data_IF_074857591109
#
_entry.id   IF_074857591109
#
_cell.length_a   1.000
_cell.length_b   1.000
_cell.length_c   1.000
_cell.angle_alpha   90.00
_cell.angle_beta   90.00
_cell.angle_gamma   90.00
#
_symmetry.space_group_name_H-M   'P 1'
#
loop_
_entity.id
_entity.type
_entity.pdbx_description
1 polymer ?
#
# COMPACT_ATOMS: atom_id res chain seq x y z
N UNK A 1 5.11 -51.61 -30.75
CA UNK A 1 5.11 -50.40 -30.48
C UNK A 1 4.81 -51.26 -28.81
N UNK A 2 5.73 -50.94 -27.89
CA UNK A 2 5.37 -51.67 -26.40
C UNK A 2 4.89 -50.84 -25.40
N UNK A 3 3.87 -50.98 -25.11
CA UNK A 3 2.58 -50.33 -24.26
C UNK A 3 3.52 -49.51 -23.35
N UNK A 4 4.66 -49.99 -22.77
CA UNK A 4 5.46 -49.07 -21.71
C UNK A 4 6.07 -47.88 -22.65
N UNK A 5 6.15 -47.95 -24.20
CA UNK A 5 7.27 -46.73 -24.76
C UNK A 5 6.07 -45.73 -25.28
N UNK A 6 4.75 -46.13 -25.63
CA UNK A 6 3.65 -44.91 -25.30
C UNK A 6 3.21 -44.49 -23.99
N UNK A 7 3.15 -45.26 -22.96
CA UNK A 7 3.21 -44.47 -21.68
C UNK A 7 4.26 -43.69 -21.37
N UNK A 8 5.56 -43.65 -21.28
CA UNK A 8 6.65 -42.57 -20.90
C UNK A 8 6.20 -41.53 -22.33
N UNK A 9 6.15 -41.98 -23.17
CA UNK A 9 5.82 -40.83 -24.32
C UNK A 9 4.63 -39.66 -23.51
N UNK A 10 3.71 -40.35 -23.61
CA UNK A 10 2.53 -39.40 -22.62
C UNK A 10 2.97 -39.05 -21.50
N UNK A 11 3.38 -39.00 -20.42
CA UNK A 11 3.90 -38.68 -19.35
C UNK A 11 4.83 -37.11 -19.34
N UNK A 12 6.17 -37.85 -20.81
CA UNK A 12 7.09 -36.51 -21.36
C UNK A 12 5.84 -35.37 -21.62
N UNK A 13 4.89 -35.93 -22.68
CA UNK A 13 4.32 -34.55 -23.45
C UNK A 13 3.52 -33.99 -22.46
N UNK A 14 2.61 -34.27 -21.22
CA UNK A 14 1.96 -33.55 -20.53
C UNK A 14 3.11 -32.82 -19.79
N UNK A 15 4.04 -33.29 -18.73
CA UNK A 15 5.17 -32.60 -18.44
C UNK A 15 5.78 -31.36 -19.25
N UNK A 16 5.68 -31.83 -20.12
CA UNK A 16 6.07 -30.24 -21.56
C UNK A 16 5.15 -29.66 -21.53
N UNK A 17 3.93 -29.97 -21.26
CA UNK A 17 2.79 -29.05 -21.58
C UNK A 17 2.41 -27.97 -20.41
N UNK A 18 2.61 -28.65 -19.28
CA UNK A 18 2.62 -27.74 -18.15
C UNK A 18 4.09 -26.51 -17.70
N UNK A 19 4.93 -27.53 -18.31
CA UNK A 19 6.78 -26.58 -18.66
C UNK A 19 6.31 -25.28 -19.54
N UNK A 20 5.82 -25.80 -20.77
CA UNK A 20 5.53 -24.53 -21.82
C UNK A 20 4.81 -23.57 -21.49
N UNK A 21 3.35 -24.03 -20.86
CA UNK A 21 2.35 -22.70 -20.00
C UNK A 21 3.17 -22.04 -19.22
N UNK A 22 3.69 -22.74 -18.13
CA UNK A 22 4.38 -22.28 -17.01
C UNK A 22 5.60 -20.97 -17.51
N UNK A 23 6.52 -21.54 -18.85
CA UNK A 23 7.52 -20.52 -19.16
C UNK A 23 6.61 -18.90 -19.54
N UNK A 24 6.03 -19.64 -20.91
CA UNK A 24 5.03 -18.67 -21.37
C UNK A 24 4.51 -18.07 -20.64
N UNK A 25 4.04 -18.18 -19.35
CA UNK A 25 3.03 -17.48 -18.39
C UNK A 25 4.71 -16.33 -17.72
N UNK A 26 5.54 -16.71 -17.19
CA UNK A 26 6.79 -16.66 -16.51
C UNK A 26 7.24 -15.67 -17.84
N UNK A 27 7.76 -15.75 -18.86
CA UNK A 27 8.22 -14.28 -20.22
C UNK A 27 7.12 -13.62 -20.37
N UNK A 28 5.96 -13.51 -20.05
CA UNK A 28 5.06 -12.83 -20.13
C UNK A 28 5.21 -11.85 -18.66
N UNK A 29 5.02 -12.20 -17.60
CA UNK A 29 5.21 -11.94 -16.18
C UNK A 29 6.21 -10.51 -16.59
N UNK A 30 7.10 -10.75 -17.42
CA UNK A 30 8.91 -10.10 -17.31
C UNK A 30 8.41 -8.48 -17.94
N UNK A 31 7.47 -8.57 -18.88
CA UNK A 31 7.05 -7.29 -19.85
C UNK A 31 6.33 -6.47 -18.67
N UNK A 32 6.58 -5.22 -18.56
CA UNK A 32 5.97 -4.18 -17.83
C UNK A 32 4.53 -3.90 -18.24
N UNK A 33 4.27 -3.61 -19.66
CA UNK A 33 2.75 -3.57 -19.80
C UNK A 33 1.91 -4.59 -19.65
N UNK A 34 2.81 -5.74 -19.93
CA UNK A 34 1.64 -6.85 -19.23
C UNK A 34 1.26 -7.09 -17.87
N UNK A 35 1.98 -6.68 -16.92
CA UNK A 35 2.31 -6.50 -15.66
C UNK A 35 1.32 -5.55 -15.17
N UNK A 36 0.92 -4.30 -15.92
CA UNK A 36 -0.03 -3.37 -15.24
C UNK A 36 -1.64 -3.52 -15.74
N UNK A 37 -1.37 -4.57 -16.82
CA UNK A 37 -2.99 -5.21 -17.32
C UNK A 37 -3.17 -5.99 -16.58
N UNK A 38 -2.44 -7.29 -15.84
CA UNK A 38 -2.44 -7.72 -15.23
C UNK A 38 -3.23 -7.23 -13.69
N UNK A 39 -2.60 -5.65 -13.23
CA UNK A 39 -2.71 -5.29 -12.05
C UNK A 39 -4.29 -4.72 -12.28
N UNK A 40 -4.66 -4.74 -12.97
CA UNK A 40 -5.92 -3.68 -13.03
C UNK A 40 -7.21 -4.80 -13.20
N UNK A 41 -8.12 -4.83 -11.79
CA UNK A 41 -9.11 -5.79 -12.41
C UNK A 41 -10.52 -5.36 -13.24
N UNK A 42 -10.40 -4.22 -13.55
CA UNK A 42 -11.75 -3.53 -14.75
C UNK A 42 -10.83 -3.03 -15.94
N UNK A 43 -10.53 -3.96 -16.74
CA UNK A 43 -9.33 -3.79 -17.70
C UNK A 43 -10.85 -2.52 -18.53
N UNK A 44 -10.12 -1.62 -19.03
CA UNK A 44 -10.51 -1.01 -20.53
C UNK A 44 -10.48 -1.25 -21.64
N UNK A 45 -11.08 -1.11 -22.84
CA UNK A 45 -10.75 -1.77 -24.13
C UNK A 45 -9.50 -1.54 -25.20
N UNK A 46 -8.64 -0.51 -24.44
CA UNK A 46 -7.06 -0.88 -24.80
C UNK A 46 -6.40 -2.08 -24.23
N UNK A 47 -6.36 -1.84 -22.62
CA UNK A 47 -6.25 -3.07 -21.80
C UNK A 47 -6.56 -4.43 -22.47
N UNK A 48 -7.97 -4.83 -23.06
CA UNK A 48 -8.48 -6.01 -23.23
C UNK A 48 -7.41 -6.00 -24.86
N UNK A 49 -7.38 -5.31 -25.29
CA UNK A 49 -6.40 -5.07 -26.37
C UNK A 49 -5.06 -5.71 -26.39
N UNK A 50 -4.41 -5.00 -25.26
CA UNK A 50 -3.11 -5.49 -24.90
C UNK A 50 -2.94 -6.61 -24.37
N UNK A 51 -3.60 -7.10 -23.71
CA UNK A 51 -3.92 -8.21 -23.17
C UNK A 51 -3.99 -9.69 -24.32
N UNK A 52 -4.80 -9.38 -24.97
CA UNK A 52 -5.10 -10.06 -26.36
C UNK A 52 -3.96 -10.33 -27.53
N UNK A 53 -3.16 -8.97 -27.57
CA UNK A 53 -1.44 -8.87 -28.20
C UNK A 53 -0.19 -9.83 -27.47
N UNK A 54 -0.30 -9.44 -26.10
CA UNK A 54 0.67 -10.08 -25.46
C UNK A 54 0.12 -11.93 -25.78
N UNK A 55 -0.96 -12.33 -25.12
CA UNK A 55 -1.47 -14.20 -25.15
C UNK A 55 -1.26 -14.52 -26.39
N UNK A 56 -1.78 -13.80 -27.57
CA UNK A 56 -2.43 -14.90 -28.77
C UNK A 56 -1.15 -15.01 -29.70
N UNK A 57 -0.16 -14.42 -29.42
CA UNK A 57 0.83 -14.63 -30.73
C UNK A 57 1.76 -16.14 -30.47
N UNK A 58 2.19 -16.08 -28.85
CA UNK A 58 3.17 -17.00 -28.30
C UNK A 58 1.73 -18.44 -28.80
N UNK A 59 0.41 -18.15 -28.31
CA UNK A 59 -0.53 -19.42 -28.48
C UNK A 59 -0.16 -19.98 -30.16
N UNK A 60 -0.39 -19.08 -30.79
CA UNK A 60 -0.49 -19.74 -32.52
C UNK A 60 0.66 -19.84 -32.83
N UNK A 61 1.80 -19.86 -32.32
CA UNK A 61 3.26 -20.29 -32.48
C UNK A 61 3.36 -22.02 -32.06
N UNK A 62 2.56 -21.80 -30.73
CA UNK A 62 2.42 -23.55 -30.10
C UNK A 62 1.36 -24.46 -30.95
N UNK A 63 0.10 -23.77 -31.48
CA UNK A 63 -0.41 -24.14 -32.01
C UNK A 63 -0.13 -24.84 -33.14
N UNK A 64 0.92 -23.78 -34.21
CA UNK A 64 1.99 -24.03 -35.57
C UNK A 64 2.81 -24.97 -35.25
N UNK A 65 3.35 -24.84 -34.62
CA UNK A 65 4.80 -26.04 -34.19
C UNK A 65 4.11 -27.86 -33.88
N UNK A 66 2.82 -27.71 -33.57
CA UNK A 66 1.99 -29.15 -33.60
C UNK A 66 1.59 -29.39 -34.81
N UNK A 67 1.21 -28.70 -35.55
CA UNK A 67 0.30 -28.80 -36.86
C UNK A 67 1.81 -29.19 -38.06
N UNK A 68 2.96 -28.81 -37.41
CA UNK A 68 4.51 -29.04 -38.15
C UNK A 68 4.84 -30.76 -38.27
N UNK A 69 4.74 -30.66 -36.77
CA UNK A 69 5.80 -31.84 -36.24
C UNK A 69 4.82 -32.78 -35.22
N UNK A 70 4.63 -33.87 -35.24
CA UNK A 70 3.63 -34.90 -34.10
C UNK A 70 4.31 -34.46 -32.67
N UNK A 71 5.69 -34.74 -32.94
CA UNK A 71 6.54 -34.38 -31.44
C UNK A 71 6.53 -33.32 -30.98
N UNK A 72 5.65 -32.00 -30.89
CA UNK A 72 5.50 -30.90 -30.79
C UNK A 72 3.87 -30.88 -29.85
N UNK A 73 3.44 -31.73 -29.94
CA UNK A 73 2.19 -31.74 -29.11
C UNK A 73 1.49 -31.51 -27.76
N UNK A 74 2.82 -31.20 -27.21
CA UNK A 74 2.57 -30.64 -26.03
C UNK A 74 2.68 -28.89 -25.83
N UNK A 75 2.93 -28.85 -26.86
CA UNK A 75 3.00 -26.90 -27.69
C UNK A 75 1.79 -26.12 -27.75
N UNK A 76 1.06 -27.04 -28.12
CA UNK A 76 -0.52 -26.69 -28.32
C UNK A 76 -1.42 -26.56 -26.66
N UNK A 77 -1.91 -25.12 -26.79
CA UNK A 77 -2.27 -24.85 -25.31
C UNK A 77 -3.42 -23.72 -25.60
N UNK A 78 -3.76 -24.15 -27.13
CA UNK A 78 -5.13 -23.50 -27.55
C UNK A 78 -6.62 -23.45 -26.68
N UNK A 79 -6.93 -24.50 -25.84
CA UNK A 79 -8.12 -24.65 -24.88
C UNK A 79 -7.71 -23.57 -23.88
N UNK A 80 -6.61 -24.04 -23.18
CA UNK A 80 -6.07 -23.22 -22.15
C UNK A 80 -5.74 -22.15 -21.87
N UNK A 81 -5.34 -21.23 -23.32
CA UNK A 81 -4.79 -20.09 -23.58
C UNK A 81 -6.24 -19.63 -23.16
N UNK A 82 -6.85 -20.18 -24.72
CA UNK A 82 -8.39 -19.39 -24.61
C UNK A 82 -9.21 -18.86 -23.39
N UNK A 83 -9.27 -20.23 -22.75
CA UNK A 83 -9.98 -20.20 -21.58
C UNK A 83 -9.31 -19.07 -20.52
N UNK A 84 -7.80 -19.02 -20.12
CA UNK A 84 -7.40 -18.04 -19.79
C UNK A 84 -7.23 -16.73 -19.79
N UNK A 85 -7.56 -16.25 -21.09
CA UNK A 85 -7.97 -14.92 -21.94
C UNK A 85 -9.48 -14.56 -21.32
N UNK A 86 -10.25 -15.49 -21.33
CA UNK A 86 -11.80 -15.29 -20.86
C UNK A 86 -11.58 -14.87 -19.45
N UNK A 87 -10.94 -15.90 -18.61
CA UNK A 87 -10.88 -15.68 -17.69
C UNK A 87 -10.23 -14.21 -17.20
N UNK A 88 -9.20 -13.58 -17.75
CA UNK A 88 -8.76 -12.55 -17.08
C UNK A 88 -9.43 -11.38 -18.06
N UNK A 89 -9.70 -11.35 -19.77
CA UNK A 89 -10.18 -9.89 -20.40
C UNK A 89 -11.40 -10.50 -20.64
N UNK A 90 -12.65 -10.82 -19.89
CA UNK A 90 -14.31 -11.24 -20.27
C UNK A 90 -14.52 -11.94 -21.22
N UNK A 91 -15.75 -12.37 -21.24
CA UNK A 91 -16.65 -12.93 -22.29
C UNK A 91 -16.51 -12.18 -23.52
N UNK A 92 -15.76 -11.62 -23.97
CA UNK A 92 -15.67 -10.76 -25.66
C UNK A 92 -13.93 -11.65 -26.01
N UNK A 93 -13.20 -11.06 -24.88
CA UNK A 93 -11.81 -11.25 -25.23
C UNK A 93 -11.26 -13.13 -25.17
N UNK A 94 -12.43 -13.30 -24.12
CA UNK A 94 -11.91 -15.30 -24.34
C UNK A 94 -12.31 -15.47 -25.93
N UNK A 95 -13.44 -15.37 -25.99
CA UNK A 95 -13.74 -15.88 -27.68
C UNK A 95 -12.91 -15.81 -28.96
N UNK A 96 -12.90 -14.45 -29.04
CA UNK A 96 -12.44 -13.60 -29.81
C UNK A 96 -10.35 -14.25 -30.01
N UNK A 97 -10.19 -14.38 -28.84
CA UNK A 97 -8.68 -14.74 -28.81
C UNK A 97 -8.59 -16.24 -28.89
N UNK A 98 -9.65 -16.94 -28.71
CA UNK A 98 -9.66 -18.60 -29.35
C UNK A 98 -10.06 -18.72 -30.83
N UNK A 99 -10.68 -17.76 -31.12
CA UNK A 99 -10.82 -17.80 -32.84
C UNK A 99 -9.49 -17.21 -33.41
N UNK A 100 -8.68 -16.60 -33.00
CA UNK A 100 -7.42 -16.21 -33.44
C UNK A 100 -6.29 -17.35 -33.06
N UNK A 101 -6.43 -17.71 -31.95
CA UNK A 101 -5.32 -18.56 -31.70
C UNK A 101 -5.34 -20.10 -32.47
N UNK A 102 -7.05 -20.38 -33.06
CA UNK A 102 -6.80 -21.78 -34.09
C UNK A 102 -7.12 -21.49 -35.07
N UNK A 103 -6.72 -20.17 -36.14
CA UNK A 103 -6.57 -20.01 -37.09
C UNK A 103 -5.97 -20.73 -37.92
N UNK A 104 -4.28 -21.42 -37.54
CA UNK A 104 -3.61 -22.02 -38.26
C UNK A 104 -3.95 -23.62 -38.43
N UNK A 105 -4.79 -24.08 -37.42
CA UNK A 105 -5.26 -25.42 -37.25
C UNK A 105 -7.19 -25.39 -37.87
N UNK A 106 -7.34 -24.56 -38.50
CA UNK A 106 -8.39 -24.19 -39.55
C UNK A 106 -7.78 -24.29 -41.07
N UNK A 107 -6.89 -24.12 -41.12
CA UNK A 107 -6.21 -24.02 -42.26
C UNK A 107 -5.76 -25.32 -42.99
N UNK A 108 -5.34 -26.16 -41.29
CA UNK A 108 -4.92 -27.53 -41.93
C UNK A 108 -6.25 -28.49 -41.31
N UNK A 109 -7.86 -28.15 -41.67
CA UNK A 109 -9.10 -28.83 -41.85
C UNK A 109 -9.53 -29.39 -40.58
N UNK A 110 -8.64 -28.46 -38.93
CA UNK A 110 -9.31 -28.81 -37.38
C UNK A 110 -10.56 -28.44 -37.11
N UNK A 111 -11.55 -28.38 -38.28
CA UNK A 111 -12.93 -27.91 -38.33
C UNK A 111 -13.53 -26.94 -36.93
N UNK A 112 -13.30 -28.12 -35.87
CA UNK A 112 -13.96 -28.05 -34.71
C UNK A 112 -12.93 -27.20 -33.69
N UNK A 113 -11.47 -27.07 -34.29
CA UNK A 113 -10.53 -25.97 -33.39
C UNK A 113 -11.21 -24.95 -32.66
N UNK A 114 -11.91 -24.30 -33.78
CA UNK A 114 -12.40 -22.60 -33.91
C UNK A 114 -13.07 -22.90 -32.52
N UNK A 115 -14.51 -23.46 -33.16
CA UNK A 115 -15.63 -23.11 -32.26
C UNK A 115 -15.44 -23.50 -30.33
N UNK A 116 -14.35 -24.93 -30.64
CA UNK A 116 -14.05 -25.56 -29.11
C UNK A 116 -12.95 -24.58 -28.39
N UNK A 117 -11.95 -23.94 -29.11
CA UNK A 117 -11.24 -22.70 -28.23
C UNK A 117 -12.03 -21.46 -27.83
N UNK A 118 -13.48 -20.86 -28.89
CA UNK A 118 -14.22 -19.97 -28.55
C UNK A 118 -14.96 -20.08 -27.36
N UNK A 119 -15.69 -21.46 -27.78
CA UNK A 119 -16.53 -21.80 -26.16
C UNK A 119 -15.62 -22.07 -25.08
N UNK A 120 -14.27 -22.37 -24.62
CA UNK A 120 -13.76 -22.28 -23.64
C UNK A 120 -13.24 -20.69 -23.39
N UNK A 121 -12.95 -20.10 -24.48
CA UNK A 121 -12.83 -18.81 -23.95
C UNK A 121 -13.81 -17.98 -23.77
N UNK A 122 -15.36 -18.03 -24.31
CA UNK A 122 -16.33 -17.74 -23.44
C UNK A 122 -16.91 -18.03 -21.84
N UNK A 123 -16.96 -19.65 -21.64
CA UNK A 123 -16.42 -19.92 -20.78
C UNK A 123 -15.73 -19.17 -19.30
N UNK A 124 -14.60 -19.45 -19.92
CA UNK A 124 -13.61 -18.49 -18.99
C UNK A 124 -14.28 -17.45 -18.48
N UNK A 125 -14.51 -16.39 -19.42
CA UNK A 125 -15.53 -15.02 -19.60
C UNK A 125 -16.62 -14.93 -18.39
N UNK A 126 -17.63 -15.96 -18.54
CA UNK A 126 -18.72 -16.17 -17.80
C UNK A 126 -18.29 -16.44 -16.76
N UNK A 127 -17.36 -17.49 -16.09
CA UNK A 127 -17.16 -17.39 -14.66
C UNK A 127 -16.20 -16.28 -14.06
N UNK A 128 -15.59 -15.28 -14.86
CA UNK A 128 -14.59 -14.24 -14.56
C UNK A 128 -16.48 -13.08 -14.21
N UNK A 129 -17.27 -13.17 -14.77
CA UNK A 129 -18.36 -12.88 -14.46
C UNK A 129 -19.43 -12.61 -13.71
N UNK A 130 -19.44 -14.15 -13.69
CA UNK A 130 -20.24 -14.84 -12.31
C UNK A 130 -19.01 -14.72 -11.02
N UNK A 131 -18.22 -14.65 -10.81
CA UNK A 131 -17.49 -14.42 -9.65
C UNK A 131 -17.52 -13.00 -9.26
N UNK A 132 -18.32 -13.02 -7.60
CA UNK A 132 -18.32 -11.73 -7.03
C UNK A 132 -17.54 -11.00 -6.85
N UNK A 133 -16.51 -11.53 -5.92
CA UNK A 133 -15.51 -11.22 -5.90
C UNK A 133 -14.32 -10.92 -6.77
N UNK A 134 -13.95 -10.86 -7.06
CA UNK A 134 -12.41 -10.99 -8.05
C UNK A 134 -11.39 -11.38 -7.91
N UNK A 135 -10.93 -11.26 -6.62
CA UNK A 135 -9.97 -11.72 -6.16
C UNK A 135 -10.27 -13.21 -6.34
N UNK A 136 -11.39 -13.69 -5.60
CA UNK A 136 -11.34 -15.83 -5.62
C UNK A 136 -10.75 -16.12 -7.42
N UNK A 137 -10.86 -15.34 -7.92
CA UNK A 137 -9.93 -15.93 -8.98
C UNK A 137 -8.57 -16.49 -9.10
N UNK A 138 -7.92 -15.42 -8.45
CA UNK A 138 -6.76 -15.60 -8.32
C UNK A 138 -5.90 -16.40 -7.36
N UNK A 139 -7.45 -16.98 -6.28
CA UNK A 139 -6.88 -17.64 -5.46
C UNK A 139 -6.87 -19.15 -5.95
N UNK A 140 -7.09 -19.78 -7.21
CA UNK A 140 -7.14 -20.96 -7.87
C UNK A 140 -5.53 -21.21 -8.28
N UNK A 141 -5.57 -21.85 -8.06
CA UNK A 141 -3.80 -22.67 -8.13
C UNK A 141 -3.76 -23.98 -8.55
N UNK A 142 -2.63 -24.73 -8.28
CA UNK A 142 -2.46 -25.87 -8.53
C UNK A 142 -2.90 -27.01 -7.62
N UNK A 143 -3.44 -26.43 -6.38
CA UNK A 143 -3.48 -27.54 -5.09
C UNK A 143 -4.64 -26.88 -4.60
N UNK A 144 -5.75 -26.14 -5.73
CA UNK A 144 -7.26 -25.87 -5.10
C UNK A 144 -7.84 -27.33 -5.15
N UNK A 145 -7.67 -27.96 -5.67
CA UNK A 145 -8.38 -29.57 -5.51
C UNK A 145 -8.28 -30.16 -3.85
N UNK A 146 -7.13 -29.76 -3.32
CA UNK A 146 -7.33 -29.75 -1.64
C UNK A 146 -8.64 -28.95 -0.95
N UNK A 147 -9.16 -28.16 -1.51
CA UNK A 147 -10.00 -27.45 -0.80
C UNK A 147 -11.63 -28.01 -1.20
N UNK A 148 -11.26 -29.23 -1.92
CA UNK A 148 -13.04 -30.10 -2.72
C UNK A 148 -13.40 -29.96 -0.76
N UNK A 149 -12.99 -30.50 0.45
CA UNK A 149 -13.91 -30.97 1.12
C UNK A 149 -14.76 -29.62 1.68
N UNK A 150 -13.86 -28.66 1.84
CA UNK A 150 -14.26 -27.16 2.35
C UNK A 150 -15.50 -27.16 1.54
N UNK A 151 -15.17 -26.77 -0.30
CA UNK A 151 -16.19 -26.44 -0.97
C UNK A 151 -17.71 -27.84 -0.59
N UNK A 152 -17.33 -28.80 -0.73
CA UNK A 152 -18.66 -29.85 -0.26
C UNK A 152 -19.17 -29.06 1.26
N UNK A 153 -18.67 -29.28 2.03
CA UNK A 153 -19.13 -28.75 3.31
C UNK A 153 -19.75 -27.07 3.28
N UNK A 154 -19.11 -26.04 3.10
CA UNK A 154 -19.79 -24.67 2.49
C UNK A 154 -21.41 -24.93 1.70
N UNK A 155 -21.27 -25.92 0.43
CA UNK A 155 -22.28 -26.05 -0.02
C UNK A 155 -23.62 -26.28 0.91
N UNK A 156 -22.83 -27.74 1.75
CA UNK A 156 -24.18 -28.31 2.09
C UNK A 156 -24.56 -27.53 3.31
N UNK A 157 -23.66 -26.45 3.79
CA UNK A 157 -24.09 -25.91 4.89
C UNK A 157 -24.46 -24.18 4.69
N UNK A 158 -24.07 -23.96 4.01
CA UNK A 158 -24.74 -22.74 3.76
C UNK A 158 -25.14 -22.04 2.16
N UNK A 159 -25.28 -23.37 1.81
CA UNK A 159 -25.65 -23.28 0.05
C UNK A 159 -25.19 -22.24 -0.51
N UNK A 160 -23.48 -21.64 -0.34
CA UNK A 160 -23.15 -20.86 -0.62
C UNK A 160 -22.23 -22.06 -1.85
N UNK A 161 -21.74 -21.20 -3.54
CA UNK A 161 -20.88 -21.60 -4.13
C UNK A 161 -19.51 -21.13 -4.00
N UNK A 162 -18.70 -22.30 -4.00
CA UNK A 162 -16.80 -21.81 -3.74
C UNK A 162 -16.76 -21.33 -4.90
N UNK A 163 -16.48 -20.17 -5.22
CA UNK A 163 -16.34 -19.67 -6.63
C UNK A 163 -14.74 -19.84 -7.12
N UNK A 164 -14.18 -20.58 -6.28
CA UNK A 164 -12.32 -20.58 -6.88
C UNK A 164 -12.78 -22.09 -7.02
N UNK A 165 -13.72 -22.80 -6.93
CA UNK A 165 -13.85 -24.25 -7.95
C UNK A 165 -14.13 -23.76 -8.73
N UNK A 166 -15.22 -23.50 -10.26
CA UNK A 166 -15.50 -22.36 -10.71
C UNK A 166 -14.55 -22.86 -12.30
N UNK A 167 -13.40 -22.45 -12.01
CA UNK A 167 -12.28 -22.94 -13.03
C UNK A 167 -11.87 -24.12 -12.63
N UNK A 168 -11.70 -24.88 -11.61
CA UNK A 168 -11.47 -26.25 -11.50
C UNK A 168 -12.30 -27.30 -12.49
N UNK A 169 -13.58 -26.98 -12.41
CA UNK A 169 -14.84 -27.73 -12.80
C UNK A 169 -14.86 -27.73 -14.55
N UNK A 170 -14.36 -26.14 -14.55
CA UNK A 170 -14.39 -25.61 -16.02
C UNK A 170 -13.39 -26.86 -16.82
N UNK A 171 -12.03 -26.62 -16.13
CA UNK A 171 -11.09 -27.58 -16.66
C UNK A 171 -11.04 -29.08 -17.31
N UNK A 172 -11.67 -29.25 -16.18
CA UNK A 172 -12.34 -30.84 -16.01
C UNK A 172 -13.42 -30.91 -17.28
N UNK A 173 -14.62 -30.18 -17.74
CA UNK A 173 -15.54 -30.36 -18.18
C UNK A 173 -15.12 -30.01 -19.63
N UNK A 174 -13.77 -28.82 -20.06
CA UNK A 174 -13.50 -28.45 -20.93
C UNK A 174 -12.90 -29.75 -21.87
N UNK A 175 -11.71 -30.59 -20.93
CA UNK A 175 -11.16 -31.72 -21.50
C UNK A 175 -12.02 -33.03 -21.35
N UNK A 176 -12.66 -33.34 -21.00
CA UNK A 176 -13.67 -34.58 -20.80
C UNK A 176 -14.68 -33.90 -22.33
N UNK A 177 -14.92 -32.55 -22.44
CA UNK A 177 -15.94 -32.50 -23.80
C UNK A 177 -15.16 -32.80 -24.82
N UNK A 178 -13.49 -32.64 -24.85
CA UNK A 178 -13.10 -32.59 -26.40
C UNK A 178 -12.44 -33.79 -26.30
N UNK A 179 -12.55 -34.86 -25.25
CA UNK A 179 -12.07 -36.55 -26.10
C UNK A 179 -13.63 -37.00 -26.25
N UNK A 180 -14.67 -36.56 -25.44
CA UNK A 180 -15.86 -37.00 -25.79
C UNK A 180 -16.35 -36.34 -27.61
N UNK A 181 -15.94 -34.84 -28.08
CA UNK A 181 -16.05 -34.39 -29.23
C UNK A 181 -15.24 -35.22 -30.17
N UNK A 182 -14.08 -35.62 -29.76
CA UNK A 182 -13.24 -36.62 -30.76
C UNK A 182 -13.74 -37.58 -30.76
N UNK A 183 -14.26 -38.18 -29.74
CA UNK A 183 -14.56 -39.67 -30.02
C UNK A 183 -16.08 -40.08 -30.63
N UNK A 184 -16.68 -39.03 -30.79
CA UNK A 184 -18.66 -38.47 -31.30
C UNK A 184 -17.99 -38.22 -33.09
N UNK A 185 -16.56 -37.72 -33.56
CA UNK A 185 -16.57 -37.48 -34.51
C UNK A 185 -15.36 -37.57 -35.50
N UNK A 186 -14.58 -37.12 -36.76
CA UNK A 186 -13.28 -37.82 -37.23
C UNK A 186 -12.23 -37.25 -36.31
N UNK A 187 -11.17 -37.78 -35.64
CA UNK A 187 -9.90 -37.29 -34.82
C UNK A 187 -9.06 -36.51 -35.56
N UNK A 188 -9.61 -35.71 -36.88
CA UNK A 188 -8.89 -34.80 -38.07
C UNK A 188 -9.69 -33.77 -37.56
N UNK A 189 -10.91 -33.22 -36.91
CA UNK A 189 -11.32 -31.63 -36.38
C UNK A 189 -11.02 -31.61 -35.58
N UNK A 190 -10.35 -31.99 -34.29
CA UNK A 190 -10.28 -31.66 -32.98
C UNK A 190 -8.95 -32.38 -32.58
N UNK A 191 -7.95 -31.59 -32.16
CA UNK A 191 -6.86 -32.26 -31.92
C UNK A 191 -7.08 -32.39 -29.82
N UNK A 192 -6.89 -33.36 -29.70
CA UNK A 192 -6.42 -33.92 -28.05
C UNK A 192 -4.98 -35.00 -28.19
N UNK A 193 -4.22 -34.62 -27.08
CA UNK A 193 -3.44 -35.49 -26.85
C UNK A 193 -3.63 -37.29 -26.79
N UNK A 194 -4.26 -37.53 -26.30
CA UNK A 194 -5.08 -39.04 -25.93
C UNK A 194 -6.53 -39.08 -26.21
N UNK A 195 -7.44 -39.43 -27.11
CA UNK A 195 -8.34 -39.37 -27.30
C UNK A 195 -9.29 -40.41 -26.72
N UNK A 196 -8.73 -41.13 -26.07
CA UNK A 196 -9.23 -42.17 -25.32
C UNK A 196 -9.87 -42.27 -24.04
N UNK A 197 -10.94 -43.07 -23.95
CA UNK A 197 -11.89 -43.05 -22.38
C UNK A 197 -10.68 -44.34 -21.69
N UNK A 198 -9.93 -43.83 -21.18
CA UNK A 198 -9.19 -44.75 -20.13
C UNK A 198 -8.82 -44.00 -18.78
N UNK A 199 -8.16 -44.22 -18.07
CA UNK A 199 -7.13 -44.23 -16.95
C UNK A 199 -6.59 -42.97 -17.43
N UNK A 200 -5.60 -42.88 -18.60
CA UNK A 200 -4.94 -41.74 -18.50
C UNK A 200 -5.74 -40.55 -18.82
N UNK A 201 -7.00 -40.43 -19.19
CA UNK A 201 -7.84 -39.09 -18.97
C UNK A 201 -7.78 -38.55 -17.84
N UNK A 202 -7.22 -39.35 -16.44
CA UNK A 202 -7.10 -38.25 -15.71
C UNK A 202 -6.11 -37.40 -15.47
N UNK A 203 -4.86 -38.26 -16.16
CA UNK A 203 -3.16 -37.41 -15.93
C UNK A 203 -3.79 -36.31 -17.37
N UNK A 204 -4.32 -36.18 -17.94
CA UNK A 204 -4.75 -35.32 -19.62
C UNK A 204 -5.46 -34.17 -18.87
N UNK A 205 -6.92 -34.43 -18.15
CA UNK A 205 -7.23 -33.55 -16.86
C UNK A 205 -6.19 -32.93 -16.37
N UNK A 206 -5.25 -33.45 -15.23
CA UNK A 206 -4.56 -33.14 -14.12
C UNK A 206 -3.64 -32.48 -15.24
N UNK A 207 -3.10 -32.43 -15.88
CA UNK A 207 -2.00 -31.83 -16.83
C UNK A 207 -3.00 -30.23 -17.63
N UNK A 208 -4.26 -30.53 -17.93
CA UNK A 208 -4.79 -29.30 -18.14
C UNK A 208 -5.28 -28.36 -17.01
N UNK A 209 -5.71 -28.88 -15.98
CA UNK A 209 -5.73 -28.23 -15.00
C UNK A 209 -4.68 -27.36 -14.45
N UNK A 210 -3.32 -28.10 -14.53
CA UNK A 210 -1.65 -27.32 -14.35
C UNK A 210 -1.66 -26.41 -15.31
N UNK A 211 -1.62 -26.88 -16.85
CA UNK A 211 -1.46 -25.49 -17.84
C UNK A 211 -2.32 -24.47 -17.13
N UNK A 212 -3.41 -24.65 -16.76
CA UNK A 212 -4.24 -23.25 -16.32
C UNK A 212 -4.22 -22.60 -15.39
N UNK A 213 -3.85 -23.42 -14.05
CA UNK A 213 -3.51 -23.06 -12.73
C UNK A 213 -1.91 -22.45 -12.40
N UNK A 214 -0.59 -23.26 -13.24
CA UNK A 214 0.47 -22.50 -12.96
C UNK A 214 0.55 -21.25 -13.52
N UNK A 215 -0.02 -20.67 -14.79
CA UNK A 215 0.36 -19.23 -15.33
C UNK A 215 -0.87 -18.29 -13.94
N UNK A 216 -1.61 -19.03 -13.79
CA UNK A 216 -2.66 -17.95 -13.27
C UNK A 216 -2.16 -17.85 -11.43
N UNK A 217 -1.20 -18.81 -11.10
CA UNK A 217 -0.32 -18.49 -9.88
C UNK A 217 0.81 -17.47 -10.01
N UNK A 218 1.34 -17.86 -11.53
CA UNK A 218 3.06 -16.66 -11.34
C UNK A 218 2.84 -15.34 -11.76
N UNK A 219 1.14 -15.04 -12.40
CA UNK A 219 0.49 -13.92 -12.37
C UNK A 219 0.17 -13.26 -11.50
N UNK A 220 -0.64 -14.28 -10.34
CA UNK A 220 -1.10 -13.97 -9.11
C UNK A 220 0.52 -13.38 -8.16
N UNK A 221 1.60 -13.97 -8.31
CA UNK A 221 2.46 -13.78 -7.55
C UNK A 221 3.25 -12.52 -7.60
N UNK A 222 2.97 -12.55 -9.02
CA UNK A 222 3.83 -10.83 -9.77
C UNK A 222 2.76 -10.10 -9.72
N UNK A 223 1.25 -10.20 -9.22
CA UNK A 223 0.53 -9.16 -8.76
C UNK A 223 0.93 -8.56 -7.38
N UNK A 224 1.17 -9.76 -6.98
CA UNK A 224 1.28 -9.78 -5.13
C UNK A 224 2.38 -8.89 -4.79
N UNK A 225 3.69 -9.12 -5.72
CA UNK A 225 4.63 -8.40 -5.53
C UNK A 225 4.77 -6.90 -5.70
N UNK A 226 3.77 -6.51 -6.45
CA UNK A 226 3.50 -5.25 -7.36
C UNK A 226 2.28 -4.81 -6.64
N UNK A 227 1.73 -5.37 -5.39
CA UNK A 227 1.00 -4.65 -4.45
C UNK A 227 2.00 -4.37 -3.57
N UNK A 228 2.51 -4.94 -3.10
CA UNK A 228 3.32 -5.12 -2.10
C UNK A 228 3.69 -3.73 -2.01
N UNK A 229 5.44 -3.32 -3.08
CA UNK A 229 6.01 -2.63 -3.79
C UNK A 229 4.96 -1.46 -3.45
N UNK A 230 3.68 -1.24 -3.94
CA UNK A 230 3.12 0.28 -4.10
C UNK A 230 2.68 0.04 -2.76
N UNK A 231 2.09 -0.82 -1.62
CA UNK A 231 2.12 -0.52 -0.52
C UNK A 231 3.37 -0.03 0.63
N UNK A 232 4.44 -0.38 0.08
CA UNK A 232 5.55 -0.04 0.64
C UNK A 232 5.61 1.82 0.55
N UNK A 233 5.96 2.15 -0.83
CA UNK A 233 5.70 3.26 -1.50
C UNK A 233 5.05 4.21 -1.00
N UNK A 234 4.04 3.53 -1.07
CA UNK A 234 3.02 4.61 -0.49
C UNK A 234 2.91 5.11 1.63
N UNK A 235 3.51 4.06 1.99
CA UNK A 235 3.83 3.81 3.45
C UNK A 235 5.30 4.54 3.67
N UNK A 236 6.60 5.17 2.94
CA UNK A 236 7.34 5.45 2.67
C UNK A 236 7.24 7.19 2.32
N UNK A 237 6.20 7.42 1.49
CA UNK A 237 5.36 8.82 0.96
C UNK A 237 4.97 9.40 2.51
N UNK A 238 4.24 8.74 2.73
CA UNK A 238 3.45 9.13 4.40
C UNK A 238 4.06 9.48 5.44
N UNK A 239 4.99 8.22 5.94
CA UNK A 239 6.33 8.61 6.70
C UNK A 239 7.08 9.89 6.40
N UNK A 240 7.65 10.32 4.91
CA UNK A 240 8.15 11.53 4.67
C UNK A 240 7.15 12.67 4.67
N UNK A 241 5.75 12.30 4.18
CA UNK A 241 4.98 13.77 5.09
C UNK A 241 4.72 13.64 6.02
N UNK A 242 4.77 12.95 6.95
CA UNK A 242 4.28 13.27 8.19
C UNK A 242 5.51 14.13 8.73
N UNK A 243 6.82 13.68 8.42
CA UNK A 243 8.46 14.21 8.75
C UNK A 243 8.21 15.73 8.56
N UNK A 244 7.77 15.83 7.03
CA UNK A 244 7.84 17.37 7.35
C UNK A 244 6.75 18.15 7.59
N UNK A 245 6.10 17.75 7.79
CA UNK A 245 4.77 18.62 8.77
C UNK A 245 5.01 18.84 9.93
N UNK A 246 5.92 18.07 10.52
CA UNK A 246 6.87 18.49 11.62
C UNK A 246 7.58 19.47 11.93
N UNK A 247 8.43 19.81 10.30
CA UNK A 247 9.11 20.49 9.81
C UNK A 247 8.26 22.40 9.64
N UNK A 248 8.03 23.29 10.33
CA UNK A 248 7.01 24.15 9.99
C UNK A 248 7.87 24.99 8.51
N UNK A 249 7.35 24.61 7.78
CA UNK A 249 7.85 25.10 6.46
C UNK A 249 8.50 26.39 6.48
N UNK A 250 6.85 27.42 6.67
CA UNK A 250 7.07 28.90 6.68
C UNK A 250 8.28 29.67 7.61
N UNK A 251 8.19 28.75 8.98
CA UNK A 251 9.47 28.90 9.96
C UNK A 251 10.58 28.97 9.32
N UNK A 252 11.10 27.83 8.24
CA UNK A 252 12.22 27.44 7.56
C UNK A 252 12.84 28.69 6.47
N UNK A 253 11.14 29.04 6.04
CA UNK A 253 11.87 30.10 4.99
C UNK A 253 12.12 31.31 5.63
N UNK A 254 10.84 32.07 6.55
CA UNK A 254 11.88 33.29 6.95
C UNK A 254 12.95 33.43 8.09
N UNK A 255 13.60 31.86 8.61
CA UNK A 255 14.94 31.76 9.37
C UNK A 255 15.59 31.86 7.80
N UNK A 256 15.97 31.23 6.85
CA UNK A 256 16.84 31.68 5.64
C UNK A 256 16.68 33.35 5.41
N UNK A 257 15.11 33.94 4.78
CA UNK A 257 15.47 35.27 4.61
C UNK A 257 16.07 36.06 5.51
N UNK A 258 15.92 35.76 7.01
CA UNK A 258 16.38 36.72 8.19
C UNK A 258 18.51 36.74 8.27
N UNK A 259 18.44 35.35 7.97
CA UNK A 259 20.01 34.80 7.42
C UNK A 259 20.40 35.54 6.33
N UNK A 260 19.63 35.76 5.28
CA UNK A 260 20.34 36.27 4.31
C UNK A 260 20.13 38.18 4.46
N UNK A 261 18.99 38.35 5.05
CA UNK A 261 19.28 39.50 5.49
C UNK A 261 20.48 40.26 6.18
N UNK A 262 20.68 39.42 7.08
CA UNK A 262 21.52 39.57 8.31
C UNK A 262 23.22 39.36 7.52
N UNK A 263 23.25 38.52 6.39
CA UNK A 263 24.51 38.69 6.25
C UNK A 263 25.42 39.65 6.43
N UNK A 264 24.84 40.71 5.76
CA UNK A 264 25.04 41.80 5.56
C UNK A 264 25.45 42.57 5.87
N UNK A 265 25.14 42.63 7.10
CA UNK A 265 24.78 43.94 8.05
C UNK A 265 25.07 43.24 9.90
N UNK A 266 25.32 42.01 10.07
CA UNK A 266 25.28 41.31 11.21
C UNK A 266 25.95 39.83 10.75
N UNK A 267 27.35 39.57 10.35
CA UNK A 267 27.33 38.44 10.25
C UNK A 267 27.51 37.44 11.44
N UNK A 268 27.57 37.91 12.94
CA UNK A 268 28.07 37.16 13.62
C UNK A 268 26.23 36.42 13.78
N UNK A 269 25.28 37.70 13.75
CA UNK A 269 24.33 36.97 14.34
C UNK A 269 23.42 36.30 13.57
N UNK A 270 23.89 36.38 12.11
CA UNK A 270 23.43 35.71 11.24
C UNK A 270 24.21 33.92 11.06
N UNK A 271 25.27 34.23 11.64
CA UNK A 271 25.84 32.65 11.82
C UNK A 271 24.97 32.03 12.74
N UNK A 272 24.92 32.99 14.02
CA UNK A 272 24.62 32.53 15.28
C UNK A 272 23.17 31.74 14.92
N UNK A 273 22.16 32.08 13.81
CA UNK A 273 20.92 31.81 13.50
C UNK A 273 20.98 30.69 13.17
N UNK A 274 21.92 30.47 12.11
CA UNK A 274 22.31 29.17 11.14
C UNK A 274 22.37 28.10 11.95
N UNK A 275 23.25 28.20 13.25
CA UNK A 275 23.60 27.15 14.11
C UNK A 275 22.53 26.93 15.08
N UNK A 276 21.72 27.61 15.21
CA UNK A 276 20.49 27.52 16.10
C UNK A 276 19.36 26.71 15.51
N UNK A 277 19.37 27.07 13.97
CA UNK A 277 18.77 26.70 12.70
C UNK A 277 18.98 24.98 12.59
N UNK A 278 19.98 24.98 12.63
CA UNK A 278 21.07 23.19 12.90
C UNK A 278 20.50 22.75 13.74
N UNK A 279 20.65 23.14 15.11
CA UNK A 279 20.24 22.42 16.34
C UNK A 279 18.50 21.94 16.28
N UNK A 280 18.15 22.63 16.03
CA UNK A 280 16.47 22.66 15.75
C UNK A 280 16.58 21.37 14.92
N UNK A 281 17.06 21.47 13.64
CA UNK A 281 16.70 20.40 12.47
C UNK A 281 17.43 18.76 12.83
N UNK A 282 18.47 18.90 13.63
CA UNK A 282 19.14 18.05 14.28
C UNK A 282 18.22 17.47 15.26
N UNK A 283 17.61 18.36 16.31
CA UNK A 283 16.26 17.69 17.48
C UNK A 283 15.31 16.93 16.50
N UNK A 284 14.62 17.93 15.57
CA UNK A 284 13.52 17.02 14.86
C UNK A 284 14.03 15.84 14.21
N UNK A 285 15.30 15.36 13.45
CA UNK A 285 15.67 13.79 12.78
C UNK A 285 15.88 13.36 13.84
N UNK A 286 16.32 13.27 15.35
CA UNK A 286 16.38 12.54 15.77
C UNK A 286 14.83 11.40 16.21
N UNK A 287 15.62 10.21 16.63
CA UNK A 287 15.00 9.00 17.06
C UNK A 287 13.44 9.41 18.00
N UNK A 288 12.01 9.87 18.18
CA UNK A 288 11.51 10.23 18.69
C UNK A 288 11.78 9.51 20.22
N UNK A 289 12.13 9.95 21.51
CA UNK A 289 11.85 9.51 22.63
C UNK A 289 10.64 9.85 23.01
N UNK A 290 9.19 9.37 23.29
CA UNK A 290 8.20 9.47 24.34
C UNK A 290 8.26 10.44 25.24
N UNK A 291 8.90 10.36 26.09
CA UNK A 291 9.57 11.20 27.14
C UNK A 291 11.32 11.84 26.91
N UNK A 292 10.95 13.27 27.33
CA UNK A 292 12.32 13.67 27.04
C UNK A 292 12.71 14.81 28.84
N UNK A 293 13.83 14.85 29.12
CA UNK A 293 14.23 16.37 30.30
C UNK A 293 13.34 17.51 29.90
N UNK A 294 12.79 17.79 30.65
CA UNK A 294 12.22 19.10 30.55
C UNK A 294 13.56 20.26 30.34
N UNK A 295 14.56 19.93 30.36
CA UNK A 295 15.87 20.74 30.19
C UNK A 295 15.71 20.94 28.61
N UNK A 296 15.78 19.72 27.64
CA UNK A 296 16.09 19.26 26.70
C UNK A 296 14.87 20.03 25.91
N UNK A 297 13.51 20.01 26.28
CA UNK A 297 12.16 21.31 25.75
C UNK A 297 12.91 22.55 25.89
N UNK A 298 13.28 22.68 27.23
CA UNK A 298 13.83 24.41 27.18
C UNK A 298 14.85 24.89 26.05
N UNK A 299 15.55 23.74 25.91
CA UNK A 299 16.64 23.95 25.08
C UNK A 299 16.14 24.19 23.80
N UNK A 300 15.01 23.35 23.22
CA UNK A 300 14.99 23.92 21.58
C UNK A 300 13.89 25.19 21.78
N UNK A 301 13.15 25.32 23.08
CA UNK A 301 12.40 26.33 22.69
C UNK A 301 13.22 27.86 23.09
N UNK A 302 14.40 28.02 23.56
CA UNK A 302 15.49 28.73 23.56
C UNK A 302 16.47 29.20 22.22
N UNK A 303 16.48 27.94 21.34
CA UNK A 303 16.75 28.13 19.86
C UNK A 303 16.32 28.43 19.19
N UNK A 304 14.70 28.09 19.07
CA UNK A 304 13.20 28.88 18.48
C UNK A 304 13.64 30.28 18.93
N UNK A 305 13.25 30.40 20.26
CA UNK A 305 12.76 31.73 20.39
C UNK A 305 14.22 33.19 20.37
N UNK A 306 15.52 32.64 20.08
CA UNK A 306 16.27 33.24 19.55
C UNK A 306 16.33 33.83 18.18
N UNK A 307 16.12 32.33 17.61
CA UNK A 307 15.58 33.14 15.76
C UNK A 307 14.65 33.65 15.92
N UNK A 308 13.35 33.60 16.36
CA UNK A 308 12.58 34.98 16.29
C UNK A 308 12.97 36.19 16.90
N UNK A 309 13.26 36.05 17.69
CA UNK A 309 14.32 37.68 18.64
C UNK A 309 15.34 38.11 17.34
N UNK A 310 15.84 37.27 16.69
CA UNK A 310 16.55 37.86 15.52
C UNK A 310 16.11 38.27 14.49
N UNK A 311 14.87 37.74 14.38
CA UNK A 311 13.71 37.90 13.00
C UNK A 311 13.24 39.24 13.33
N UNK A 312 12.44 39.61 14.64
CA UNK A 312 11.50 40.63 14.82
C UNK A 312 12.17 41.61 15.65
N UNK A 313 13.70 41.60 16.05
CA UNK A 313 14.50 42.65 16.38
C UNK A 313 14.12 42.41 18.01
N UNK A 314 15.71 42.97 18.80
CA UNK A 314 15.79 42.38 20.80
C UNK A 314 14.58 43.38 20.71
N UNK A 315 14.25 44.70 20.47
CA UNK A 315 13.52 45.34 20.91
C UNK A 315 11.86 45.24 21.18
N UNK A 316 11.30 44.10 20.62
CA UNK A 316 10.12 43.89 20.21
C UNK A 316 9.64 42.59 20.89
N UNK A 317 10.65 41.92 21.01
CA UNK A 317 9.93 40.70 21.81
C UNK A 317 11.10 40.51 23.41
N UNK A 318 10.43 40.32 24.65
CA UNK A 318 10.79 40.18 25.50
C UNK A 318 10.52 38.62 26.13
N UNK A 319 11.61 38.35 27.07
CA UNK A 319 11.33 36.39 27.12
C UNK A 319 11.85 36.53 28.67
N UNK A 320 10.97 36.19 29.38
CA UNK A 320 11.34 35.88 31.08
C UNK A 320 11.04 34.66 31.27
N UNK A 321 11.88 33.57 31.82
CA UNK A 321 12.37 32.30 32.41
C UNK A 321 11.92 32.19 33.60
N UNK A 322 11.68 31.35 34.68
CA UNK A 322 11.28 31.41 36.43
C UNK A 322 11.31 29.86 36.26
N UNK A 323 12.21 29.34 36.29
CA UNK A 323 12.55 27.79 36.13
C UNK A 323 13.30 27.73 37.50
N UNK A 324 12.28 26.73 38.64
CA UNK A 324 12.94 26.37 39.40
C UNK A 324 13.88 24.77 38.95
N UNK A 325 14.74 24.47 39.38
CA UNK A 325 16.28 24.26 38.90
C UNK A 325 15.89 22.72 39.25
N UNK A 326 14.88 22.07 40.17
CA UNK A 326 14.57 20.68 40.56
C UNK A 326 13.65 20.10 39.22
N UNK A 327 12.70 20.83 38.60
CA UNK A 327 12.03 20.85 37.42
C UNK A 327 12.61 20.48 36.25
N UNK A 328 13.95 20.78 36.26
CA UNK A 328 14.90 20.63 34.72
C UNK A 328 15.19 18.98 34.34
N UNK A 329 15.19 18.30 35.44
CA UNK A 329 15.33 16.96 34.80
C UNK A 329 14.24 15.85 34.97
N UNK A 330 12.84 16.51 35.62
CA UNK A 330 11.89 15.86 35.02
C UNK A 330 11.47 15.50 33.63
N UNK A 331 10.96 14.43 33.51
CA UNK A 331 10.46 13.87 32.21
C UNK A 331 9.47 14.24 31.49
N UNK A 332 8.90 14.91 30.39
CA UNK A 332 7.60 15.43 29.88
C UNK A 332 7.86 15.08 28.82
N UNK A 333 6.71 14.60 28.29
CA UNK A 333 6.42 14.56 26.88
C UNK A 333 7.06 14.99 26.01
N UNK A 334 7.74 14.49 24.66
CA UNK A 334 8.41 15.22 23.68
C UNK A 334 7.38 16.07 23.01
N UNK A 335 8.41 17.55 22.45
CA UNK A 335 7.05 18.35 21.75
C UNK A 335 5.81 18.63 22.72
N UNK A 336 5.74 19.16 24.14
CA UNK A 336 5.26 19.90 24.80
C UNK A 336 5.00 20.95 24.97
N UNK A 337 6.06 21.94 25.04
CA UNK A 337 6.22 22.89 24.74
C UNK A 337 6.18 24.00 23.65
N UNK A 338 6.49 23.53 22.55
CA UNK A 338 6.77 24.07 21.31
C UNK A 338 5.75 24.63 21.19
N UNK A 339 4.35 23.53 20.76
CA UNK A 339 3.24 24.42 20.17
C UNK A 339 2.61 25.33 20.91
N UNK A 340 2.62 25.32 21.98
CA UNK A 340 2.45 26.49 22.80
C UNK A 340 3.14 27.72 22.33
N UNK A 341 4.49 27.60 22.45
CA UNK A 341 4.94 28.59 22.39
C UNK A 341 4.92 29.69 20.76
N UNK A 342 4.87 28.15 19.88
CA UNK A 342 4.29 28.83 18.66
C UNK A 342 3.12 29.61 18.28
N UNK A 343 1.87 29.19 19.23
CA UNK A 343 0.92 29.77 19.17
C UNK A 343 1.25 31.25 19.68
N UNK A 344 1.95 31.48 21.32
CA UNK A 344 2.14 32.61 21.41
C UNK A 344 2.25 33.68 20.75
N UNK A 345 3.68 33.08 20.09
CA UNK A 345 4.28 34.03 18.71
C UNK A 345 3.09 34.32 17.40
N UNK A 346 2.80 33.51 17.01
CA UNK A 346 1.82 33.06 15.79
C UNK A 346 0.87 34.20 16.23
N UNK A 347 0.24 33.78 16.82
CA UNK A 347 -1.37 34.25 17.54
C UNK A 347 -1.76 35.03 18.49
N UNK A 348 -0.87 34.82 19.71
CA UNK A 348 -0.48 36.25 20.27
C UNK A 348 0.19 37.47 20.12
N UNK A 349 1.35 37.02 19.55
CA UNK A 349 2.07 38.77 19.65
C UNK A 349 2.37 38.87 18.02
N UNK A 350 2.35 38.32 17.20
CA UNK A 350 2.79 38.60 15.94
C UNK A 350 1.65 39.94 15.13
N UNK A 351 0.18 39.29 15.63
CA UNK A 351 -0.95 40.55 15.18
C UNK A 351 -0.10 42.50 15.92
N UNK A 352 0.52 42.14 17.08
CA UNK A 352 0.89 43.27 17.96
C UNK A 352 1.88 43.90 17.22
N UNK A 353 1.10 45.47 17.55
CA UNK A 353 2.25 46.41 16.71
C UNK A 353 3.13 46.96 18.09
N UNK A 354 3.00 46.69 19.20
CA UNK A 354 3.93 47.04 20.26
C UNK A 354 4.38 45.94 20.81
N UNK A 355 5.84 45.91 21.03
CA UNK A 355 6.48 44.53 21.73
C UNK A 355 5.84 43.70 22.17
N UNK A 356 6.09 42.13 21.92
CA UNK A 356 5.96 41.77 22.82
C UNK A 356 6.34 40.77 23.95
N UNK A 357 5.76 39.90 24.83
CA UNK A 357 6.64 39.33 26.11
C UNK A 357 6.05 38.08 26.42
N UNK A 358 6.62 36.86 26.55
CA UNK A 358 6.54 35.41 26.85
C UNK A 358 6.92 35.27 28.18
N UNK A 359 6.59 35.05 29.06
CA UNK A 359 6.94 34.42 30.54
C UNK A 359 6.76 33.10 30.58
N UNK A 360 7.67 31.90 31.20
CA UNK A 360 7.78 31.13 31.30
C UNK A 360 8.20 30.33 32.70
N UNK A 361 7.17 29.95 33.82
CA UNK A 361 7.32 29.63 35.13
C UNK A 361 7.44 28.22 35.01
N UNK A 362 8.36 27.23 35.58
CA UNK A 362 8.30 26.21 36.29
C UNK A 362 8.36 25.69 37.39
N UNK A 363 7.40 24.67 38.34
CA UNK A 363 6.98 24.99 39.65
C UNK A 363 7.15 23.12 39.92
N UNK A 364 7.68 22.67 41.03
CA UNK A 364 7.29 21.54 41.49
C UNK A 364 6.66 21.40 42.83
N UNK A 365 5.46 20.94 42.88
CA UNK A 365 4.85 21.14 44.01
C UNK A 365 3.75 19.30 44.04
N UNK A 366 3.87 19.38 45.06
CA UNK A 366 3.51 17.94 45.58
C UNK A 366 3.72 16.68 45.00
N UNK A 367 4.99 16.51 44.56
CA UNK A 367 5.20 15.67 43.11
C UNK A 367 4.63 15.66 41.80
N UNK A 368 4.06 17.16 41.58
CA UNK A 368 3.75 17.67 40.49
C UNK A 368 4.39 18.58 39.96
N UNK A 369 4.59 18.34 38.29
CA UNK A 369 5.19 19.21 37.53
C UNK A 369 4.39 20.49 37.20
N UNK A 370 4.44 21.59 37.65
CA UNK A 370 3.68 22.96 37.03
C UNK A 370 4.43 23.87 36.20
N UNK A 371 4.18 23.96 35.04
CA UNK A 371 4.63 24.59 34.02
C UNK A 371 3.45 25.49 33.25
N UNK A 372 3.95 26.67 33.61
CA UNK A 372 2.80 27.95 33.11
C UNK A 372 3.76 29.06 31.78
N UNK A 373 2.99 29.30 31.11
CA UNK A 373 3.24 30.23 29.82
C UNK A 373 2.41 31.19 29.59
N UNK A 374 2.69 32.42 29.63
CA UNK A 374 2.23 33.21 29.54
C UNK A 374 2.73 34.44 28.67
N UNK A 375 1.49 34.86 27.87
CA UNK A 375 1.96 36.04 26.68
C UNK A 375 0.98 37.29 26.87
N UNK A 376 1.85 38.89 26.55
CA UNK A 376 0.80 39.71 26.68
C UNK A 376 0.36 40.26 25.28
N UNK A 377 -0.07 38.97 24.23
CA UNK A 377 -0.15 39.11 23.02
C UNK A 377 -1.86 39.67 22.86
N UNK A 378 -2.51 39.77 22.12
CA UNK A 378 -4.04 40.56 21.51
C UNK A 378 -4.82 39.58 22.19
N UNK A 379 -4.45 38.31 22.71
CA UNK A 379 -5.51 37.57 23.14
C UNK A 379 -6.81 36.58 22.68
N UNK A 380 -7.84 36.17 23.21
CA UNK A 380 -8.69 35.16 22.80
C UNK A 380 -9.92 35.63 23.28
N UNK A 381 -10.85 35.95 22.02
CA UNK A 381 -12.41 36.10 22.71
C UNK A 381 -12.96 35.29 23.34
N UNK A 382 -13.90 35.59 23.82
CA UNK A 382 -14.17 34.50 24.81
C UNK A 382 -15.44 33.19 24.10
N UNK A 383 -16.30 34.02 22.93
CA UNK A 383 -16.44 32.87 21.73
C UNK A 383 -16.01 32.16 21.33
N UNK A 384 -14.37 32.10 21.46
CA UNK A 384 -14.24 31.62 20.73
C UNK A 384 -13.02 30.61 21.62
N UNK A 385 -12.77 30.98 23.10
CA UNK A 385 -12.15 30.12 24.08
C UNK A 385 -12.62 28.63 23.90
N UNK A 386 -13.76 27.92 23.86
CA UNK A 386 -14.33 26.77 23.78
C UNK A 386 -13.75 25.87 22.58
N UNK A 387 -13.59 26.71 21.24
CA UNK A 387 -12.94 26.11 20.49
C UNK A 387 -11.98 26.24 20.27
N UNK A 388 -11.09 26.29 20.82
CA UNK A 388 -9.74 26.36 20.71
C UNK A 388 -8.69 25.21 21.16
N UNK A 389 -9.58 24.14 21.72
CA UNK A 389 -9.26 22.93 21.22
C UNK A 389 -9.94 21.96 20.48
N UNK A 390 -10.76 22.21 19.75
CA UNK A 390 -11.42 21.70 18.65
C UNK A 390 -10.82 22.30 17.26
N UNK A 391 -10.77 23.52 17.04
CA UNK A 391 -10.19 24.18 15.81
C UNK A 391 -8.61 24.27 15.75
N UNK A 392 -7.81 24.88 16.96
CA UNK A 392 -6.28 24.97 16.90
C UNK A 392 -5.56 23.59 16.30
N UNK A 393 -4.82 23.39 15.70
CA UNK A 393 -4.52 21.87 15.41
C UNK A 393 -2.96 21.98 16.96
N UNK A 394 -2.94 22.81 16.60
CA UNK A 394 -1.40 22.84 17.95
C UNK A 394 -1.72 22.19 19.33
N UNK A 395 -2.57 23.02 20.34
CA UNK A 395 -3.11 22.66 21.30
C UNK A 395 -4.21 21.46 21.69
N UNK A 396 -4.91 21.27 20.47
CA UNK A 396 -5.75 20.04 20.70
C UNK A 396 -4.66 18.50 20.68
N UNK A 397 -3.67 18.71 19.65
CA UNK A 397 -2.55 17.67 19.64
C UNK A 397 -1.70 17.63 21.40
N UNK A 398 -1.19 18.75 22.33
CA UNK A 398 -1.01 19.09 23.15
C UNK A 398 -1.77 17.86 24.06
N UNK A 399 -2.98 18.58 24.24
CA UNK A 399 -3.77 17.65 24.92
C UNK A 399 -4.61 16.36 24.51
N UNK A 400 -4.17 15.61 23.34
CA UNK A 400 -4.86 14.45 22.96
C UNK A 400 -3.47 13.66 23.77
N UNK A 401 -2.20 14.03 23.21
CA UNK A 401 -0.66 13.35 23.89
C UNK A 401 -0.92 13.48 25.26
N UNK A 402 -1.31 14.39 26.46
CA UNK A 402 -1.21 14.54 27.88
C UNK A 402 -2.66 13.20 28.00
N UNK A 403 -3.57 13.35 27.08
CA UNK A 403 -4.56 12.21 27.49
C UNK A 403 -4.13 11.08 27.29
N UNK A 404 -3.43 10.89 26.18
CA UNK A 404 -3.02 9.39 26.06
C UNK A 404 -1.92 8.77 26.94
N UNK A 405 -1.41 9.55 27.65
CA UNK A 405 -0.36 9.29 28.31
C UNK A 405 -0.39 9.45 29.36
N UNK A 406 -1.15 9.95 29.93
CA UNK A 406 -1.56 10.29 31.84
C UNK A 406 -3.21 9.88 32.17
N UNK A 407 -3.73 9.43 30.64
CA UNK A 407 -5.27 9.52 31.09
C UNK A 407 -6.03 10.75 31.54
N UNK A 408 -6.37 10.80 32.58
CA UNK A 408 -7.43 11.59 33.61
C UNK A 408 -6.12 12.25 34.36
N UNK A 409 -5.23 12.12 34.90
CA UNK A 409 -3.91 12.70 36.00
C UNK A 409 -3.17 13.67 34.93
N UNK A 410 -4.11 14.66 34.48
CA UNK A 410 -3.43 15.82 33.89
C UNK A 410 -4.33 16.58 34.14
N UNK A 411 -3.90 18.08 34.07
CA UNK A 411 -4.67 19.63 34.10
C UNK A 411 -4.16 20.35 32.97
N UNK A 412 -4.84 20.85 31.50
CA UNK A 412 -4.64 21.56 31.15
C UNK A 412 -5.34 22.94 31.00
N UNK A 413 -5.16 24.23 31.44
CA UNK A 413 -6.35 24.94 31.98
C UNK A 413 -5.73 26.36 30.52
N UNK A 414 -6.61 27.08 29.69
CA UNK A 414 -6.23 28.29 29.04
C UNK A 414 -6.88 29.39 29.78
N UNK A 415 -6.16 30.65 30.48
CA UNK A 415 -7.09 31.81 30.48
C UNK A 415 -6.52 32.60 29.84
N UNK A 416 -7.44 33.52 28.71
CA UNK A 416 -7.13 34.46 28.10
C UNK A 416 -8.38 35.74 28.08
N UNK A 417 -7.88 36.90 27.67
CA UNK A 417 -8.83 38.07 27.67
C UNK A 417 -8.46 39.05 26.27
N UNK A 418 -9.78 39.07 25.35
CA UNK A 418 -8.75 40.30 24.53
C UNK A 418 -8.13 41.26 25.01
N UNK A 419 -7.10 41.48 24.47
CA UNK A 419 -6.13 42.95 24.73
C UNK A 419 -5.39 42.47 25.69
N UNK A 420 -5.42 41.69 26.33
CA UNK A 420 -4.50 41.28 27.95
C UNK A 420 -3.41 40.10 27.73
N UNK A 421 -3.82 39.45 26.98
CA UNK A 421 -2.89 37.91 26.12
C UNK A 421 -3.71 36.51 26.81
N UNK A 422 -2.52 35.37 26.57
CA UNK A 422 -2.90 34.49 27.06
C UNK A 422 -2.01 33.74 28.12
N UNK A 423 -2.73 33.17 29.07
CA UNK A 423 -2.13 32.13 30.07
C UNK A 423 -2.48 30.85 29.73
N UNK A 424 -1.45 29.78 29.77
CA UNK A 424 -1.87 28.42 29.42
C UNK A 424 -1.04 27.76 30.63
N UNK A 425 -1.83 26.88 31.32
CA UNK A 425 -1.31 25.89 32.42
C UNK A 425 -1.00 24.95 32.66
N UNK A 426 -0.41 23.90 32.92
CA UNK A 426 0.24 22.27 32.54
C UNK A 426 0.11 22.19 33.96
N UNK A 427 -0.30 20.68 34.17
CA UNK A 427 -0.07 19.82 35.74
C UNK A 427 0.00 19.00 35.27
N UNK A 428 0.90 17.73 34.82
CA UNK A 428 1.42 16.74 35.49
C UNK A 428 2.16 16.04 36.01
N UNK A 429 1.73 14.52 36.82
CA UNK A 429 2.53 13.88 37.57
C UNK A 429 4.28 14.15 37.24
N UNK A 430 5.00 13.97 38.28
CA UNK A 430 6.47 14.05 38.46
C UNK A 430 6.89 12.69 37.44
N UNK A 431 7.55 12.23 36.31
CA UNK A 431 8.18 11.32 36.30
C UNK A 431 9.72 11.23 36.24
N UNK A 432 10.25 10.58 37.21
CA UNK A 432 11.37 10.18 37.84
C UNK A 432 12.27 9.18 36.98
N UNK A 433 13.30 9.17 36.83
CA UNK A 433 14.55 8.40 35.50
C UNK A 433 14.15 7.07 35.67
N UNK A 434 13.49 6.60 37.15
CA UNK A 434 13.58 5.44 37.92
C UNK A 434 12.47 4.34 37.55
N UNK A 435 11.62 5.08 36.02
CA UNK A 435 10.51 4.61 36.57
C UNK A 435 10.47 3.84 34.66
N UNK A 436 11.04 3.71 33.99
CA UNK A 436 11.64 3.56 32.13
C UNK A 436 11.98 2.21 32.21
N UNK A 437 12.12 1.26 33.21
CA UNK A 437 12.89 -0.23 32.95
C UNK A 437 11.37 -0.88 33.39
N UNK A 438 10.39 -0.87 33.04
CA UNK A 438 8.75 -1.49 32.83
C UNK A 438 8.15 -1.03 32.15
N UNK A 439 8.55 -1.63 30.74
CA UNK A 439 7.21 -0.94 29.69
C UNK A 439 7.98 -2.15 28.43
#
# INVERSE_FOLDING_TARGET
MDATTSVRDLLFTLLLKVGVAASMAALLARWNTFRRVLFTEERDPDQKLKLMLFMTPPLIVGVTLRLVGYQYRFADLSLEGAFLMGLLGGRVVGPIGGAIITIPALIFHEWLAMPAASFAGLLGGLIRQAIPNKEDLWNFGPFTFLNIPKAVVRLMTRAELFWEMAPLMACVGLEIGRVALVAATKPKWLFAIDPHWDWWLGLTVIATLMSVAAPLKIWNNTRVEMNLERHQQLLLKARMDALSSQINPHFLFNTLNTVSALIRFDPDTARGVVLKLSNILRRLLRKHETFVPLREELEFIDNYLDIEVARFGRDNLDIIKQLDDDTLETFVPSMLLQPIVENCLKHGLAPKLEGGKIQLRTKNRDGRLHIEIEDNGVGISEEKLPHVYVEGIGLSNVRERLRVLYGADFNLEIQSRPGEGTIIRIDIPEIVATMQAVG
#
